data_IF_406486777289
#
_entry.id   IF_406486777289
#
_cell.length_a   1.000
_cell.length_b   1.000
_cell.length_c   1.000
_cell.angle_alpha   90.00
_cell.angle_beta   90.00
_cell.angle_gamma   90.00
#
_symmetry.space_group_name_H-M   'P 1'
#
loop_
_entity.id
_entity.type
_entity.pdbx_description
1 polymer ?
#
# COMPACT_ATOMS: atom_id res chain seq x y z
N UNK A 1 34.87 -7.00 15.36
CA UNK A 1 34.01 -5.56 15.17
C UNK A 1 33.85 -5.35 13.86
N UNK A 2 34.28 -5.63 12.22
CA UNK A 2 33.78 -5.08 11.21
C UNK A 2 32.77 -5.68 10.70
N UNK A 3 31.64 -6.63 11.00
CA UNK A 3 30.61 -7.21 10.38
C UNK A 3 29.34 -6.03 10.73
N UNK A 4 29.16 -4.94 11.29
CA UNK A 4 28.56 -4.57 11.72
C UNK A 4 28.25 -3.59 10.79
N UNK A 5 29.56 -3.22 10.16
CA UNK A 5 29.06 -1.77 9.34
C UNK A 5 28.46 -1.94 8.21
N UNK A 6 28.63 -3.56 7.58
CA UNK A 6 27.92 -3.77 6.34
C UNK A 6 26.69 -4.11 6.20
N UNK A 7 25.91 -4.33 7.19
CA UNK A 7 24.55 -4.41 7.07
C UNK A 7 23.69 -3.04 7.20
N UNK A 8 24.96 -2.26 7.67
CA UNK A 8 23.93 -0.46 7.72
C UNK A 8 24.00 0.31 6.41
N UNK A 9 25.13 -0.17 5.23
CA UNK A 9 25.58 0.19 3.98
C UNK A 9 24.92 -0.49 3.11
N UNK A 10 24.00 -1.48 3.52
CA UNK A 10 23.16 -2.42 2.23
C UNK A 10 21.58 -1.57 2.47
N UNK A 11 21.52 -1.91 3.65
CA UNK A 11 19.83 -1.12 4.15
C UNK A 11 19.76 0.27 3.57
N UNK A 12 21.53 1.32 3.45
CA UNK A 12 20.93 2.61 3.00
C UNK A 12 20.93 2.60 1.66
N UNK A 13 21.47 1.43 0.70
CA UNK A 13 21.69 1.38 -0.60
C UNK A 13 20.09 0.57 -0.99
N UNK A 14 19.27 0.14 -0.33
CA UNK A 14 18.37 -0.50 -0.17
C UNK A 14 17.05 0.42 -0.95
N UNK A 15 17.10 1.38 0.29
CA UNK A 15 16.20 2.70 0.83
C UNK A 15 16.98 3.39 -0.66
N UNK A 16 17.69 3.66 -0.64
CA UNK A 16 18.04 4.72 -2.26
C UNK A 16 17.28 4.62 -3.24
N UNK A 17 17.55 3.27 -3.78
CA UNK A 17 16.95 2.21 -4.78
C UNK A 17 15.78 2.62 -5.09
N UNK A 18 14.65 2.41 -4.19
CA UNK A 18 13.61 2.79 -4.02
C UNK A 18 13.57 4.37 -3.85
N UNK A 19 13.90 4.74 -3.37
CA UNK A 19 13.79 6.51 -3.67
C UNK A 19 13.86 6.94 -4.95
N UNK A 20 14.87 6.12 -6.02
CA UNK A 20 14.98 6.42 -6.85
C UNK A 20 13.86 6.14 -8.01
N UNK A 21 13.13 4.73 -8.02
CA UNK A 21 12.40 3.91 -8.68
C UNK A 21 10.92 4.89 -8.97
N UNK A 22 10.65 5.56 -7.58
CA UNK A 22 9.77 6.23 -7.26
C UNK A 22 9.98 7.57 -7.85
N UNK A 23 10.94 8.11 -7.65
CA UNK A 23 10.98 9.65 -8.45
C UNK A 23 11.04 9.26 -9.97
N UNK A 24 11.89 8.07 -10.51
CA UNK A 24 11.96 7.90 -12.04
C UNK A 24 10.09 7.88 -12.43
N UNK A 25 9.27 6.75 -11.53
CA UNK A 25 8.20 6.81 -11.82
C UNK A 25 6.91 8.40 -11.55
N UNK A 26 7.63 9.27 -10.98
CA UNK A 26 6.88 10.47 -10.75
C UNK A 26 7.43 11.01 -11.82
N UNK A 27 8.47 11.32 -12.21
CA UNK A 27 9.41 12.15 -13.55
C UNK A 27 8.78 11.74 -14.57
N UNK A 28 8.51 10.45 -14.42
CA UNK A 28 8.13 9.68 -16.06
C UNK A 28 6.94 10.44 -16.51
N UNK A 29 6.20 10.95 -15.94
CA UNK A 29 4.71 12.22 -16.48
C UNK A 29 5.66 13.09 -17.66
N UNK A 30 5.33 13.09 -18.83
CA UNK A 30 5.77 13.47 -19.95
C UNK A 30 5.35 14.92 -19.91
N UNK A 31 5.75 15.91 -19.92
CA UNK A 31 4.76 17.35 -19.45
C UNK A 31 3.75 17.55 -21.00
N UNK A 32 2.33 17.59 -20.11
CA UNK A 32 1.48 17.72 -20.46
C UNK A 32 0.70 16.28 -20.82
N UNK A 33 1.08 15.53 -19.91
CA UNK A 33 -0.32 14.44 -19.44
C UNK A 33 -0.69 14.98 -18.06
N UNK A 34 -2.23 14.72 -18.27
CA UNK A 34 -3.29 14.54 -16.91
C UNK A 34 -2.89 13.81 -15.47
N UNK A 35 -2.61 14.47 -14.51
CA UNK A 35 -2.15 14.06 -13.45
C UNK A 35 -3.67 13.96 -12.77
N UNK A 36 -3.56 12.92 -11.67
CA UNK A 36 -4.76 12.78 -10.42
C UNK A 36 -4.44 12.70 -9.40
N UNK A 37 -4.94 13.30 -8.65
CA UNK A 37 -4.53 13.34 -6.86
C UNK A 37 -6.00 12.52 -6.27
N UNK A 38 -5.83 10.84 -5.62
CA UNK A 38 -6.88 10.04 -5.33
C UNK A 38 -7.28 9.61 -3.78
N UNK A 39 -7.73 10.67 -2.63
CA UNK A 39 -7.99 10.25 -1.36
C UNK A 39 -9.01 9.53 -1.48
N UNK A 40 -9.13 8.78 -0.51
CA UNK A 40 -9.34 7.19 -0.40
C UNK A 40 -9.92 7.01 1.01
N UNK A 41 -11.22 6.30 1.08
CA UNK A 41 -11.50 5.72 2.22
C UNK A 41 -11.56 3.94 1.80
N UNK A 42 -11.42 3.34 3.04
CA UNK A 42 -11.53 1.51 2.58
C UNK A 42 -11.49 0.81 3.70
N UNK A 43 -11.72 -0.36 3.21
CA UNK A 43 -11.41 -1.82 4.16
C UNK A 43 -10.55 -2.70 3.73
N UNK A 44 -10.19 -2.86 4.93
CA UNK A 44 -8.94 -3.98 4.81
C UNK A 44 -9.80 -5.57 5.49
N UNK A 45 -9.28 -6.54 4.84
CA UNK A 45 -9.65 -7.81 5.14
C UNK A 45 -8.52 -9.27 4.86
N UNK A 46 -8.66 -9.72 5.76
CA UNK A 46 -7.62 -11.07 6.20
C UNK A 46 -8.07 -12.23 5.11
N UNK A 47 -6.84 -12.41 4.23
CA UNK A 47 -7.80 -13.74 3.52
C UNK A 47 -7.98 -15.00 4.68
N UNK A 48 -7.12 -14.95 5.46
CA UNK A 48 -7.01 -16.10 6.60
C UNK A 48 -7.09 -15.90 8.11
N UNK A 49 -7.83 -16.35 8.50
CA UNK A 49 -8.16 -15.66 10.23
C UNK A 49 -9.41 -14.62 9.83
N UNK A 50 -10.35 -15.00 10.83
CA UNK A 50 -11.71 -14.53 10.83
C UNK A 50 -11.78 -13.17 11.47
N UNK A 51 -10.61 -12.23 10.98
CA UNK A 51 -11.12 -10.84 11.88
C UNK A 51 -11.50 -10.50 10.84
N UNK A 52 -12.49 -9.42 11.81
CA UNK A 52 -13.32 -8.01 11.34
C UNK A 52 -12.36 -7.23 10.40
N UNK A 53 -12.98 -6.93 9.50
CA UNK A 53 -12.39 -5.82 8.77
C UNK A 53 -11.93 -4.36 9.10
N UNK A 54 -10.68 -4.25 8.51
CA UNK A 54 -10.06 -2.96 9.74
C UNK A 54 -9.90 -1.76 8.31
N UNK A 55 -10.67 -0.65 8.48
CA UNK A 55 -10.84 0.60 7.86
C UNK A 55 -9.33 1.29 7.77
N UNK A 56 -9.53 1.77 6.54
CA UNK A 56 -8.02 2.56 6.02
C UNK A 56 -8.50 4.07 5.31
N UNK A 57 -7.31 4.75 5.03
CA UNK A 57 -7.25 6.08 4.85
C UNK A 57 -6.14 5.87 3.97
N UNK A 58 -6.19 6.75 2.75
CA UNK A 58 -5.04 6.77 1.70
C UNK A 58 -5.03 8.05 1.20
N UNK A 59 -4.41 7.68 -0.02
CA UNK A 59 -4.05 8.81 -1.05
C UNK A 59 -3.02 8.19 -2.43
N UNK A 60 -3.38 8.57 -3.46
CA UNK A 60 -2.52 8.13 -4.61
C UNK A 60 -2.71 9.36 -5.30
N UNK A 61 -1.42 9.12 -6.42
CA UNK A 61 -0.82 9.53 -7.73
C UNK A 61 -0.81 8.92 -8.45
N UNK A 62 -1.79 9.42 -9.43
CA UNK A 62 -1.80 8.74 -10.79
C UNK A 62 -1.50 9.60 -12.28
N UNK A 63 -0.74 8.78 -13.57
CA UNK A 63 -0.16 9.34 -14.27
C UNK A 63 -0.49 8.52 -15.48
N UNK A 64 -1.19 9.15 -16.40
CA UNK A 64 -1.16 8.63 -17.57
C UNK A 64 0.15 8.18 -18.61
N UNK A 65 0.49 6.93 -18.72
CA UNK A 65 1.83 6.85 -19.14
C UNK A 65 1.38 6.95 -20.73
N UNK A 66 0.33 6.12 -20.90
CA UNK A 66 -0.31 5.98 -22.00
C UNK A 66 -1.56 5.85 -22.13
N UNK A 67 -2.37 6.44 -23.54
CA UNK A 67 -3.70 6.22 -23.30
C UNK A 67 -4.01 4.52 -22.57
N UNK A 68 -3.87 3.97 -22.86
CA UNK A 68 -4.26 2.41 -21.93
C UNK A 68 -3.69 2.16 -20.58
N UNK A 69 -2.35 2.96 -20.69
CA UNK A 69 -1.76 2.80 -19.19
C UNK A 69 -1.35 3.34 -18.48
N UNK A 70 -1.85 3.41 -17.13
CA UNK A 70 -1.54 4.33 -16.08
C UNK A 70 -1.08 3.83 -15.37
N UNK A 71 -0.07 4.50 -14.05
CA UNK A 71 0.77 4.37 -13.21
C UNK A 71 -0.20 4.70 -11.68
N UNK A 72 0.61 4.31 -10.70
CA UNK A 72 -0.36 4.84 -9.05
C UNK A 72 0.83 5.21 -8.67
N UNK A 73 1.05 5.99 -7.41
CA UNK A 73 1.83 5.74 -6.38
C UNK A 73 0.68 5.97 -5.58
N UNK A 74 0.83 5.13 -4.28
CA UNK A 74 -0.28 5.46 -3.44
C UNK A 74 0.23 5.09 -1.61
N UNK A 75 -0.36 5.74 -0.96
CA UNK A 75 -0.11 5.75 0.38
C UNK A 75 -0.84 5.16 1.39
N UNK A 76 -1.47 4.56 1.98
CA UNK A 76 -2.38 4.16 2.61
C UNK A 76 -2.54 4.25 4.09
N UNK A 77 -3.15 4.35 5.04
CA UNK A 77 -3.05 4.16 6.99
C UNK A 77 -4.01 3.67 7.29
N UNK A 78 -3.64 2.34 7.82
CA UNK A 78 -4.29 1.39 8.84
C UNK A 78 -4.07 1.21 10.19
N UNK A 79 -4.84 1.03 10.95
CA UNK A 79 -4.69 1.01 12.51
C UNK A 79 -5.79 0.32 13.26
N UNK A 80 -5.07 -0.91 13.95
CA UNK A 80 -6.13 -1.84 14.34
C UNK A 80 -5.67 -2.28 15.70
N UNK A 81 -6.85 -2.59 16.57
CA UNK A 81 -6.50 -3.26 18.32
C UNK A 81 -6.94 -4.58 18.23
N UNK A 82 -5.85 -5.40 18.72
CA UNK A 82 -6.56 -6.22 19.03
C UNK A 82 -5.50 -6.92 20.54
N UNK A 83 -6.82 -8.19 21.09
CA UNK A 83 -6.21 -8.46 22.24
C UNK A 83 -6.99 -7.38 23.26
N UNK A 84 -8.36 -6.70 23.31
CA UNK A 84 -8.76 -5.67 24.06
C UNK A 84 -7.98 -4.82 24.53
N UNK A 85 -7.68 -4.29 22.90
CA UNK A 85 -6.10 -3.26 23.08
C UNK A 85 -5.41 -2.86 23.82
N UNK A 86 -4.67 -4.19 24.05
CA UNK A 86 -3.32 -4.80 24.45
C UNK A 86 -2.50 -4.74 23.30
N UNK A 87 -2.66 -4.62 22.08
CA UNK A 87 -2.14 -4.61 20.93
C UNK A 87 -2.21 -3.97 19.96
N UNK A 88 -1.87 -2.56 19.61
CA UNK A 88 -2.29 -1.59 18.20
C UNK A 88 -1.05 -1.95 17.63
N UNK A 89 -1.81 -2.36 16.12
CA UNK A 89 -1.16 -2.74 15.27
C UNK A 89 -1.29 -1.40 14.07
N UNK A 90 -0.16 -0.57 13.78
CA UNK A 90 -0.22 0.26 13.03
C UNK A 90 0.53 0.15 11.62
N UNK A 91 0.23 0.67 10.45
CA UNK A 91 0.84 -0.03 8.95
C UNK A 91 0.86 1.45 8.07
N UNK A 92 1.31 1.24 7.56
CA UNK A 92 1.80 2.53 6.84
C UNK A 92 2.31 1.90 5.41
N UNK A 93 1.62 1.64 4.62
CA UNK A 93 1.68 1.12 2.75
C UNK A 93 2.23 1.80 1.75
N UNK A 94 3.48 1.91 1.39
CA UNK A 94 3.72 2.90 0.27
C UNK A 94 3.67 1.80 -0.94
N UNK A 95 2.99 1.99 -2.08
CA UNK A 95 2.93 1.28 -3.09
C UNK A 95 3.05 1.85 -4.55
N UNK A 96 3.38 1.30 -5.54
CA UNK A 96 3.61 1.57 -6.60
C UNK A 96 2.60 0.73 -7.99
N UNK A 97 2.28 1.03 -8.96
CA UNK A 97 1.28 0.52 -9.50
C UNK A 97 1.75 0.19 -10.96
N UNK A 98 0.94 -0.58 -12.08
CA UNK A 98 0.84 -0.14 -13.45
C UNK A 98 -0.56 -0.66 -13.78
N UNK A 99 -1.50 -0.24 -14.10
CA UNK A 99 -2.82 -0.44 -14.53
C UNK A 99 -3.04 -0.20 -16.13
N UNK A 100 -3.60 -1.35 -16.67
CA UNK A 100 -4.39 -1.51 -17.99
C UNK A 100 -5.59 -0.54 -17.59
N UNK A 101 -6.23 -0.04 -18.81
CA UNK A 101 -7.07 0.68 -19.34
C UNK A 101 -8.51 0.49 -20.18
N UNK A 102 -8.49 -0.82 -20.41
CA UNK A 102 -9.10 -1.72 -21.37
C UNK A 102 -10.55 -0.72 -21.85
N UNK A 103 -10.97 -0.03 -21.13
CA UNK A 103 -11.83 1.36 -21.17
C UNK A 103 -11.56 2.21 -20.45
N UNK A 104 -12.11 3.65 -20.54
CA UNK A 104 -12.15 4.58 -19.75
C UNK A 104 -12.43 4.77 -19.07
N UNK A 105 -13.48 3.89 -18.53
CA UNK A 105 -13.96 3.87 -16.53
C UNK A 105 -13.55 2.66 -16.26
N UNK A 106 -12.61 1.66 -16.70
CA UNK A 106 -12.44 0.48 -15.75
C UNK A 106 -11.14 0.40 -16.16
N UNK A 107 -10.32 0.07 -14.96
CA UNK A 107 -8.43 -0.20 -15.00
C UNK A 107 -8.37 -1.61 -13.98
N UNK A 108 -7.21 -2.39 -14.41
CA UNK A 108 -6.83 -3.65 -13.88
C UNK A 108 -5.22 -3.48 -14.04
N UNK A 109 -5.24 -4.28 -13.21
CA UNK A 109 -3.08 -4.46 -12.99
C UNK A 109 -2.65 -4.63 -11.99
N UNK A 110 -1.43 -4.40 -11.54
CA UNK A 110 -1.12 -4.74 -10.43
C UNK A 110 0.53 -3.75 -10.07
N UNK A 111 1.24 -4.50 -8.93
CA UNK A 111 2.44 -3.63 -8.51
C UNK A 111 2.84 -4.12 -7.67
N UNK A 112 3.76 -3.24 -6.58
CA UNK A 112 4.91 -3.97 -5.97
C UNK A 112 4.01 -2.91 -4.27
N UNK A 113 4.59 -3.36 -3.13
CA UNK A 113 4.30 -2.64 -1.79
C UNK A 113 5.20 -2.64 -1.18
N UNK A 114 6.03 -1.72 -0.01
CA UNK A 114 6.22 -1.53 0.96
C UNK A 114 5.28 -1.41 2.04
N UNK A 115 5.56 -2.31 2.95
CA UNK A 115 4.63 -2.36 4.57
C UNK A 115 5.52 -1.91 5.04
N UNK A 116 5.31 -0.98 6.18
CA UNK A 116 5.95 -0.36 7.44
C UNK A 116 5.04 -0.72 8.53
N UNK A 117 5.37 -1.80 9.41
CA UNK A 117 4.36 -2.27 10.16
C UNK A 117 4.97 -1.86 11.77
N UNK A 118 4.12 -1.20 12.30
CA UNK A 118 4.37 -1.08 13.84
C UNK A 118 3.71 -1.57 14.95
N UNK A 119 3.92 -2.50 15.85
CA UNK A 119 3.26 -2.75 16.81
C UNK A 119 3.39 -2.15 17.96
N UNK A 120 2.27 -1.85 18.85
CA UNK A 120 2.76 -1.29 19.80
C UNK A 120 2.42 -1.81 20.87
N UNK A 121 2.88 -2.13 22.16
CA UNK A 121 1.92 -2.91 22.75
C UNK A 121 2.00 -1.87 24.25
N UNK A 122 0.70 -2.54 24.95
CA UNK A 122 0.39 -1.63 25.53
C UNK A 122 0.89 -1.66 27.08
N UNK A 123 0.83 -0.31 28.19
CA UNK A 123 1.91 -0.36 29.06
C UNK A 123 1.65 -1.60 30.51
N UNK A 124 2.62 -1.99 30.48
CA UNK A 124 2.85 -3.23 31.48
C UNK A 124 3.07 -4.56 31.51
N UNK A 125 2.82 -4.63 29.50
CA UNK A 125 3.92 -6.24 28.56
C UNK A 125 4.64 -5.60 28.44
N UNK A 126 5.96 -6.61 29.15
CA UNK A 126 7.28 -6.26 28.98
C UNK A 126 7.84 -6.81 27.92
N UNK A 127 7.29 -6.34 26.74
CA UNK A 127 7.62 -6.26 25.32
C UNK A 127 8.10 -5.18 24.32
N UNK A 128 9.36 -4.69 24.18
CA UNK A 128 9.43 -3.72 23.26
C UNK A 128 8.75 -3.46 21.93
N UNK A 129 8.48 -2.39 21.78
CA UNK A 129 7.78 -2.07 20.37
C UNK A 129 8.53 -2.50 19.52
N UNK A 130 7.75 -2.97 18.20
CA UNK A 130 8.71 -4.03 17.26
C UNK A 130 8.48 -2.96 16.11
N UNK A 131 9.09 -2.58 14.95
CA UNK A 131 8.80 -2.17 13.64
C UNK A 131 9.28 -3.47 12.68
N UNK A 132 8.02 -4.21 11.96
CA UNK A 132 8.57 -4.56 10.81
C UNK A 132 8.53 -4.05 9.01
N UNK A 133 9.45 -3.89 8.43
CA UNK A 133 9.30 -4.20 7.13
C UNK A 133 9.00 -5.06 6.24
N UNK A 134 8.24 -4.99 5.62
CA UNK A 134 7.83 -5.96 4.56
C UNK A 134 7.89 -5.47 3.20
N UNK A 135 7.75 -6.16 2.29
CA UNK A 135 7.94 -6.18 0.23
C UNK A 135 6.64 -7.29 0.19
N UNK A 136 5.52 -6.75 -0.40
CA UNK A 136 4.38 -7.75 -1.00
C UNK A 136 4.48 -7.02 -2.67
N UNK A 137 3.20 -7.81 -3.09
CA UNK A 137 2.72 -7.97 -4.49
C UNK A 137 0.96 -7.70 -4.64
N UNK A 138 0.75 -7.07 -5.26
CA UNK A 138 -0.82 -6.82 -5.69
C UNK A 138 -0.99 -7.07 -6.67
N UNK A 139 -2.21 -7.29 -6.84
CA UNK A 139 -3.13 -7.39 -8.17
C UNK A 139 -4.14 -6.81 -7.68
N UNK A 140 -4.74 -6.04 -8.57
CA UNK A 140 -6.03 -4.75 -8.05
C UNK A 140 -6.39 -3.73 -9.24
N UNK A 141 -7.97 -4.02 -9.29
CA UNK A 141 -8.33 -2.87 -10.20
C UNK A 141 -9.57 -2.03 -9.83
N UNK A 142 -10.20 -1.32 -10.73
CA UNK A 142 -11.27 -0.10 -9.78
C UNK A 142 -12.07 0.21 -11.54
N UNK A 143 -13.39 0.70 -10.89
CA UNK A 143 -14.44 1.01 -11.87
C UNK A 143 -14.02 2.90 -11.28
N UNK A 144 -13.92 4.03 -12.45
CA UNK A 144 -13.73 5.32 -12.35
C UNK A 144 -15.12 5.83 -13.39
N UNK A 145 -16.26 6.46 -12.18
CA UNK A 145 -17.08 7.41 -13.04
C UNK A 145 -16.87 8.85 -12.61
N UNK A 146 -17.06 9.51 -13.66
CA UNK A 146 -16.82 10.45 -14.11
C UNK A 146 -18.03 11.44 -13.58
N UNK A 147 -17.67 12.43 -12.76
CA UNK A 147 -18.76 13.38 -12.08
C UNK A 147 -18.71 15.30 -12.90
N UNK A 148 -17.83 15.10 -13.77
CA UNK A 148 -17.68 16.58 -14.38
C UNK A 148 -16.91 17.33 -13.45
N UNK A 149 -16.26 18.47 -14.35
CA UNK A 149 -15.30 19.43 -13.99
C UNK A 149 -13.78 19.21 -13.23
N UNK A 150 -13.88 17.83 -13.96
CA UNK A 150 -12.33 17.62 -13.54
C UNK A 150 -12.17 16.27 -12.71
N UNK A 151 -13.35 15.92 -11.69
CA UNK A 151 -13.86 14.92 -10.89
C UNK A 151 -14.46 13.75 -11.32
N UNK A 152 -13.90 12.79 -10.66
CA UNK A 152 -14.44 11.19 -10.31
C UNK A 152 -14.79 10.97 -8.90
N UNK A 153 -15.88 9.41 -9.27
CA UNK A 153 -15.29 8.34 -8.32
C UNK A 153 -14.97 7.82 -8.43
N UNK A 154 -14.26 7.12 -7.70
CA UNK A 154 -12.84 5.94 -8.20
C UNK A 154 -13.38 4.83 -6.81
N UNK A 155 -13.72 3.75 -7.50
CA UNK A 155 -14.27 2.63 -6.84
C UNK A 155 -12.96 1.27 -7.29
N UNK A 156 -12.15 0.98 -5.90
CA UNK A 156 -11.10 0.49 -5.93
C UNK A 156 -11.53 -1.35 -5.54
N UNK A 157 -10.21 -2.24 -5.65
CA UNK A 157 -10.60 -3.71 -4.73
C UNK A 157 -8.45 -3.93 -5.69
N UNK A 158 -8.34 -4.80 -4.38
CA UNK A 158 -6.90 -4.79 -4.11
C UNK A 158 -7.15 -6.27 -3.34
N UNK A 159 -6.21 -7.08 -4.05
CA UNK A 159 -5.43 -8.62 -3.54
C UNK A 159 -4.11 -8.26 -3.33
N UNK A 160 -3.76 -8.39 -2.02
CA UNK A 160 -2.22 -8.33 -1.20
C UNK A 160 -1.59 -9.44 -0.85
N UNK A 161 -0.31 -9.92 -1.79
CA UNK A 161 0.38 -10.89 -1.20
C UNK A 161 1.30 -10.99 -0.67
N UNK A 162 1.71 -11.33 0.44
CA UNK A 162 2.70 -10.77 1.11
C UNK A 162 3.80 -12.00 1.75
N UNK A 163 4.88 -11.84 1.51
CA UNK A 163 5.66 -13.12 1.78
C UNK A 163 5.22 -13.78 3.37
N UNK A 164 5.35 -14.99 3.45
CA UNK A 164 5.12 -15.64 4.56
C UNK A 164 6.00 -14.69 5.78
N UNK A 165 4.68 -14.63 6.74
CA UNK A 165 6.17 -13.87 8.29
C UNK A 165 6.11 -15.33 9.46
N UNK A 166 7.48 -15.40 9.79
CA UNK A 166 7.30 -16.07 10.78
C UNK A 166 7.65 -14.54 12.53
N UNK A 167 6.27 -14.89 12.81
CA UNK A 167 6.27 -14.66 13.90
C UNK A 167 6.65 -15.28 15.29
N UNK A 168 7.76 -14.59 15.78
CA UNK A 168 8.23 -15.17 17.28
C UNK A 168 7.53 -15.63 18.21
N UNK A 169 6.27 -15.10 18.62
CA UNK A 169 4.92 -15.41 19.45
C UNK A 169 4.03 -16.35 18.74
N UNK A 170 4.48 -16.90 17.43
CA UNK A 170 3.39 -18.01 17.14
C UNK A 170 4.06 -18.83 15.65
N UNK A 171 4.46 -19.59 16.56
CA UNK A 171 4.92 -20.97 15.72
C UNK A 171 4.28 -21.41 14.73
N UNK A 172 2.86 -21.01 13.91
CA UNK A 172 2.79 -21.05 12.93
C UNK A 172 2.68 -20.34 11.48
N UNK A 173 3.18 -20.89 10.80
CA UNK A 173 3.17 -20.03 9.64
C UNK A 173 1.46 -18.75 9.23
N UNK A 174 1.55 -17.74 9.40
CA UNK A 174 0.80 -16.98 9.20
C UNK A 174 0.92 -16.44 8.08
N UNK A 175 -0.40 -16.04 7.07
CA UNK A 175 -0.53 -16.18 5.81
C UNK A 175 -1.15 -14.91 5.82
N UNK A 176 -0.17 -13.41 5.22
CA UNK A 176 -0.61 -12.26 5.65
C UNK A 176 -1.68 -11.27 4.66
N UNK A 177 -1.77 -12.35 3.38
CA UNK A 177 -2.44 -11.87 2.53
C UNK A 177 -4.06 -11.31 2.80
N UNK A 178 -4.26 -9.83 2.41
CA UNK A 178 -5.92 -9.68 2.82
C UNK A 178 -5.84 -8.93 1.35
N UNK A 179 -7.16 -8.28 1.18
CA UNK A 179 -8.23 -7.77 0.22
C UNK A 179 -8.44 -6.51 0.64
N UNK A 180 -8.27 -5.53 0.23
CA UNK A 180 -8.40 -4.18 0.35
C UNK A 180 -9.64 -4.05 -0.54
N UNK A 181 -10.83 -3.17 -0.22
CA UNK A 181 -11.96 -2.33 -1.05
C UNK A 181 -11.85 -1.00 -0.99
N UNK A 182 -12.09 -0.11 -2.02
CA UNK A 182 -11.74 1.64 -1.31
C UNK A 182 -12.72 2.01 -2.23
N UNK A 183 -13.53 3.30 -1.82
CA UNK A 183 -13.95 4.27 -2.60
C UNK A 183 -12.82 5.76 -2.53
N UNK A 184 -12.97 6.65 -3.44
CA UNK A 184 -12.32 7.50 -3.73
C UNK A 184 -12.63 8.55 -4.57
N UNK A 185 -12.04 10.37 -4.19
CA UNK A 185 -12.36 11.06 -5.19
C UNK A 185 -11.58 11.25 -5.89
N UNK A 186 -11.43 10.92 -7.17
CA UNK A 186 -10.36 11.44 -8.09
C UNK A 186 -10.60 12.67 -8.64
N UNK A 187 -9.15 13.87 -8.50
CA UNK A 187 -9.23 15.24 -8.98
C UNK A 187 -8.38 15.44 -10.43
N UNK A 188 -8.49 15.60 -11.00
CA UNK A 188 -7.36 15.96 -12.21
C UNK A 188 -6.64 17.24 -12.47
N UNK A 189 -5.21 17.69 -12.33
CA UNK A 189 -4.64 18.23 -12.29
C UNK A 189 -3.67 18.65 -13.61
#
# INVERSE_FOLDING_TARGET
MRHRHDLRAAGLRASAMTLVLVAALVTGAAPGRAGEIVPSVGLTKAVNGGGEATAQVGLAFRGDLAPFLMSELGVTYRSESRFDDQLKLRMWPVTASLYLKPLPALYAGGGVGWYHTTYDYAPGVPIADQTKQEYGVHLGGGLKVPLGAGAGLDLGGRYVMMRDQNSRLIPQRFDPDFWVTSIGLAFKF
#
